data_IF_453043159304
#
_entry.id   IF_453043159304
#
_cell.length_a   1.000
_cell.length_b   1.000
_cell.length_c   1.000
_cell.angle_alpha   90.00
_cell.angle_beta   90.00
_cell.angle_gamma   90.00
#
_symmetry.space_group_name_H-M   'P 1'
#
loop_
_entity.id
_entity.type
_entity.pdbx_description
1 polymer ?
#
# COMPACT_ATOMS: atom_id res chain seq x y z
N UNK A 1 0.83 -21.66 17.60
CA UNK A 1 1.60 -21.40 17.00
C UNK A 1 2.08 -20.71 15.75
N UNK A 2 2.49 -19.68 15.24
CA UNK A 2 2.43 -19.05 13.81
C UNK A 2 2.75 -20.72 13.45
N UNK A 3 2.38 -20.54 12.09
CA UNK A 3 2.96 -21.57 11.14
C UNK A 3 3.14 -21.12 9.72
N UNK A 4 4.21 -22.43 9.02
CA UNK A 4 4.93 -21.77 7.77
C UNK A 4 4.63 -22.88 7.24
N UNK A 5 3.53 -22.20 5.74
CA UNK A 5 3.31 -23.03 4.50
C UNK A 5 4.54 -22.76 3.48
N UNK A 6 4.78 -23.86 3.34
CA UNK A 6 5.21 -23.98 1.62
C UNK A 6 3.92 -23.90 0.90
N UNK A 7 4.17 -23.13 -0.37
CA UNK A 7 3.31 -23.45 -1.71
C UNK A 7 3.67 -24.13 -2.77
N UNK A 8 3.38 -24.99 -3.04
CA UNK A 8 3.66 -25.92 -4.06
C UNK A 8 2.81 -25.43 -5.42
N UNK A 9 1.96 -24.98 -5.16
CA UNK A 9 0.55 -24.74 -6.53
C UNK A 9 0.42 -25.57 -6.93
N UNK A 10 0.09 -26.51 -6.07
CA UNK A 10 -1.21 -28.20 -6.17
C UNK A 10 -2.34 -27.41 -5.64
N UNK A 11 -3.39 -28.92 -5.75
CA UNK A 11 -5.01 -28.34 -5.99
C UNK A 11 -5.51 -27.98 -4.39
N UNK A 12 -4.18 -28.99 -3.29
CA UNK A 12 -4.48 -28.36 -2.16
C UNK A 12 -4.34 -27.06 -1.67
N UNK A 13 -3.25 -26.40 -2.62
CA UNK A 13 -3.14 -24.91 -2.06
C UNK A 13 -4.31 -24.11 -2.80
N UNK A 14 -4.72 -24.27 -3.94
CA UNK A 14 -5.62 -23.83 -4.58
C UNK A 14 -7.04 -23.92 -3.90
N UNK A 15 -7.45 -25.16 -3.39
CA UNK A 15 -8.45 -24.64 -2.72
C UNK A 15 -8.49 -24.26 -1.11
N UNK A 16 -7.14 -24.05 -0.54
CA UNK A 16 -7.07 -23.46 0.42
C UNK A 16 -7.26 -22.23 0.75
N UNK A 17 -6.45 -21.47 -0.67
CA UNK A 17 -6.94 -19.90 -0.54
C UNK A 17 -8.42 -19.64 -1.44
N UNK A 18 -8.70 -20.79 -2.16
CA UNK A 18 -10.54 -20.50 -2.17
C UNK A 18 -11.53 -20.22 -1.19
N UNK A 19 -10.59 -21.18 -0.23
CA UNK A 19 -11.88 -21.05 1.07
C UNK A 19 -11.49 -20.11 2.09
N UNK A 20 -10.29 -19.57 1.61
CA UNK A 20 -9.65 -18.26 2.65
C UNK A 20 -10.23 -17.10 2.05
N UNK A 21 -10.38 -17.16 0.88
CA UNK A 21 -11.07 -15.79 0.11
C UNK A 21 -12.53 -15.31 -0.02
N UNK A 22 -13.26 -16.80 0.32
CA UNK A 22 -14.79 -16.68 0.14
C UNK A 22 -15.21 -16.06 1.23
N UNK A 23 -15.05 -16.70 2.36
CA UNK A 23 -15.88 -15.94 3.53
C UNK A 23 -15.11 -15.00 4.50
N UNK A 24 -14.46 -14.13 3.85
CA UNK A 24 -12.87 -13.01 4.98
C UNK A 24 -13.63 -11.65 4.55
N UNK A 25 -13.34 -10.65 5.66
CA UNK A 25 -13.40 -9.55 5.26
C UNK A 25 -11.72 -9.19 4.79
N UNK A 26 -11.29 -8.66 3.48
CA UNK A 26 -9.95 -9.11 2.79
C UNK A 26 -9.16 -7.73 2.68
N UNK A 27 -8.25 -7.76 3.46
CA UNK A 27 -6.95 -6.80 3.61
C UNK A 27 -6.02 -6.77 3.07
N UNK A 28 -5.49 -6.08 2.56
CA UNK A 28 -4.25 -6.24 2.25
C UNK A 28 -3.02 -4.95 2.88
N UNK A 29 -1.88 -6.15 3.44
CA UNK A 29 -0.54 -4.52 3.60
C UNK A 29 0.40 -4.62 2.87
N UNK A 30 0.67 -3.77 2.12
CA UNK A 30 1.82 -3.60 0.73
C UNK A 30 2.78 -2.46 1.17
N UNK A 31 4.01 -3.20 1.25
CA UNK A 31 4.90 -2.19 1.84
C UNK A 31 5.70 -2.32 0.57
N UNK A 32 7.35 -1.36 1.08
CA UNK A 32 7.97 -1.09 0.28
C UNK A 32 8.82 -2.11 -1.20
N UNK A 33 8.61 -3.53 -0.69
CA UNK A 33 9.21 -4.42 -1.36
C UNK A 33 8.40 -4.69 -2.54
N UNK A 34 6.96 -4.25 -2.51
CA UNK A 34 6.37 -4.33 -3.69
C UNK A 34 6.28 -3.43 -5.06
N UNK A 35 7.72 -2.11 -4.64
CA UNK A 35 7.80 -1.07 -5.55
C UNK A 35 9.29 -1.51 -6.11
N UNK A 36 9.78 -2.55 -6.01
CA UNK A 36 11.12 -3.56 -6.98
C UNK A 36 10.73 -3.76 -8.01
N UNK A 37 11.14 -3.60 -8.92
CA UNK A 37 12.81 -3.31 -9.03
C UNK A 37 12.69 -1.70 -8.74
N UNK A 38 11.82 -1.04 -8.67
CA UNK A 38 11.66 0.68 -9.40
C UNK A 38 12.01 1.72 -8.19
N UNK A 39 11.75 1.37 -7.51
CA UNK A 39 12.00 1.63 -6.20
C UNK A 39 12.83 1.02 -5.02
N UNK A 40 14.12 1.05 -4.81
CA UNK A 40 14.39 0.61 -3.73
C UNK A 40 13.81 -0.02 -1.98
N UNK A 41 13.80 -0.99 -1.75
CA UNK A 41 13.59 -0.88 -0.25
C UNK A 41 13.83 0.37 0.90
N UNK A 42 13.05 1.08 1.93
CA UNK A 42 13.93 1.67 2.45
C UNK A 42 15.07 1.57 3.47
N UNK A 43 15.46 0.41 3.97
CA UNK A 43 16.48 -0.23 3.86
C UNK A 43 16.77 0.44 5.70
N UNK A 44 17.16 1.24 5.65
CA UNK A 44 18.08 1.91 7.29
C UNK A 44 17.27 3.25 7.25
N UNK A 45 16.93 3.77 6.10
CA UNK A 45 16.94 5.50 5.93
C UNK A 45 16.05 6.01 6.98
N UNK A 46 14.76 5.64 7.73
CA UNK A 46 14.00 5.70 8.51
C UNK A 46 14.80 6.04 9.92
N UNK A 47 15.64 5.01 10.45
CA UNK A 47 16.43 5.13 11.58
C UNK A 47 17.92 6.40 11.23
N UNK A 48 18.16 6.12 10.20
CA UNK A 48 19.35 7.28 9.60
C UNK A 48 18.88 8.56 9.92
N UNK A 49 17.80 8.70 9.48
CA UNK A 49 16.71 10.33 9.33
C UNK A 49 16.05 10.80 10.77
N UNK A 50 15.92 9.31 11.56
CA UNK A 50 15.84 9.89 13.04
C UNK A 50 16.84 10.05 13.87
N UNK A 51 18.18 9.39 13.56
CA UNK A 51 19.21 9.34 14.16
C UNK A 51 19.47 10.89 14.26
N UNK A 52 19.48 11.57 12.86
CA UNK A 52 20.69 13.06 12.16
C UNK A 52 19.09 14.08 13.41
N UNK A 53 18.28 13.44 13.59
CA UNK A 53 17.05 14.48 14.42
C UNK A 53 17.24 14.52 15.97
N UNK A 54 17.76 12.99 16.37
CA UNK A 54 18.40 13.08 17.96
C UNK A 54 19.50 14.02 17.96
N UNK A 55 20.84 13.75 17.00
CA UNK A 55 21.96 13.93 16.91
C UNK A 55 21.69 15.66 16.87
N UNK A 56 20.50 16.29 16.64
CA UNK A 56 20.32 17.80 15.98
C UNK A 56 20.69 18.31 15.14
N UNK A 57 21.12 17.35 13.97
CA UNK A 57 21.99 17.54 12.56
C UNK A 57 20.60 17.61 11.38
N UNK A 58 20.18 19.06 11.62
CA UNK A 58 18.92 19.55 10.92
C UNK A 58 19.41 19.55 9.29
N UNK A 59 20.63 20.30 8.97
CA UNK A 59 21.57 20.19 7.46
C UNK A 59 21.10 19.30 6.73
N UNK A 60 22.43 18.06 7.73
CA UNK A 60 22.32 16.76 7.32
C UNK A 60 21.21 15.70 7.06
N UNK A 61 20.01 15.85 7.64
CA UNK A 61 18.71 15.66 7.71
C UNK A 61 17.95 16.09 6.61
N UNK A 62 17.95 17.02 5.86
CA UNK A 62 17.43 17.55 5.11
C UNK A 62 18.06 17.03 3.89
N UNK A 63 19.51 16.83 3.59
CA UNK A 63 20.14 16.90 2.40
C UNK A 63 19.59 14.91 2.27
N UNK A 64 19.62 14.52 3.41
CA UNK A 64 19.14 12.65 2.96
C UNK A 64 17.99 12.81 3.47
N UNK A 65 17.36 13.02 3.46
CA UNK A 65 15.88 13.14 2.89
C UNK A 65 15.50 13.91 1.21
N UNK A 66 15.86 14.65 0.86
CA UNK A 66 16.11 15.34 -0.54
C UNK A 66 16.79 14.17 -0.92
N UNK A 67 17.65 13.64 -0.98
CA UNK A 67 18.06 12.41 -1.73
C UNK A 67 17.42 11.52 -1.70
N UNK A 68 16.98 11.14 -0.78
CA UNK A 68 15.78 10.10 -0.75
C UNK A 68 14.24 10.66 -1.31
N UNK A 69 13.47 11.69 -1.86
CA UNK A 69 12.58 11.68 -2.23
C UNK A 69 12.98 12.16 -3.52
N UNK A 70 14.38 12.19 -4.56
CA UNK A 70 14.97 12.07 -5.51
C UNK A 70 14.67 11.11 -6.35
N UNK A 71 15.50 9.91 -5.27
CA UNK A 71 15.60 8.33 -5.88
C UNK A 71 13.88 7.70 -5.78
N UNK A 72 12.67 8.39 -5.36
CA UNK A 72 11.63 7.76 -5.12
C UNK A 72 10.71 8.25 -6.33
N UNK A 73 10.76 10.44 -6.12
CA UNK A 73 10.23 10.33 -7.56
C UNK A 73 11.28 10.29 -9.11
N UNK A 74 12.43 9.44 -9.18
CA UNK A 74 13.11 9.29 -10.38
C UNK A 74 12.16 8.07 -11.45
N UNK A 75 11.23 7.15 -10.86
CA UNK A 75 10.72 6.33 -11.52
C UNK A 75 9.01 6.85 -11.79
N UNK A 76 9.15 8.29 -10.82
CA UNK A 76 8.02 8.48 -11.39
C UNK A 76 7.72 9.78 -12.30
N UNK A 77 8.71 10.12 -12.49
CA UNK A 77 8.89 11.17 -13.47
C UNK A 77 9.03 10.41 -14.66
N UNK A 78 9.45 9.56 -14.45
CA UNK A 78 9.59 8.69 -15.86
C UNK A 78 8.15 8.09 -16.32
N UNK A 79 7.23 7.81 -15.43
CA UNK A 79 5.97 7.90 -15.30
C UNK A 79 5.01 8.66 -16.21
N UNK A 80 5.02 10.03 -15.46
CA UNK A 80 4.61 11.13 -16.09
C UNK A 80 5.47 11.61 -17.31
N UNK A 81 6.19 10.96 -17.92
CA UNK A 81 6.43 11.67 -18.83
C UNK A 81 7.92 13.40 -18.56
N UNK A 82 7.95 13.20 -17.52
CA UNK A 82 8.92 14.49 -17.12
C UNK A 82 10.22 14.46 -17.14
N UNK A 83 10.60 14.50 -18.15
CA UNK A 83 12.44 13.98 -18.75
C UNK A 83 13.02 15.82 -18.88
N UNK A 84 12.27 16.66 -18.46
CA UNK A 84 12.90 18.04 -19.33
C UNK A 84 13.71 18.08 -20.29
N UNK A 85 13.28 17.07 -21.19
CA UNK A 85 14.32 16.81 -22.46
C UNK A 85 15.21 15.74 -22.56
N UNK A 86 15.78 15.26 -21.23
CA UNK A 86 16.88 14.26 -20.89
C UNK A 86 16.01 13.57 -20.75
N UNK A 87 16.72 12.28 -21.45
CA UNK A 87 15.90 10.60 -21.62
C UNK A 87 16.50 10.04 -20.25
N UNK A 88 15.60 9.17 -19.94
CA UNK A 88 15.86 7.99 -18.78
C UNK A 88 16.31 7.25 -18.91
N UNK A 89 17.62 6.42 -17.96
CA UNK A 89 18.61 5.65 -18.27
C UNK A 89 17.63 4.63 -18.36
N UNK A 90 17.87 3.92 -19.82
CA UNK A 90 17.54 2.55 -19.79
C UNK A 90 17.28 0.88 -18.79
N UNK A 91 18.10 1.34 -17.93
CA UNK A 91 17.48 0.60 -16.41
C UNK A 91 16.24 1.05 -15.92
N UNK A 92 16.05 2.55 -15.56
CA UNK A 92 15.17 2.97 -15.18
C UNK A 92 13.83 2.79 -15.61
N UNK A 93 13.73 2.93 -17.14
CA UNK A 93 12.75 2.13 -18.10
C UNK A 93 12.26 0.87 -17.87
N UNK A 94 13.24 0.09 -17.94
CA UNK A 94 13.42 -1.66 -17.61
C UNK A 94 12.54 -1.93 -16.83
N UNK A 95 12.73 -0.57 -15.25
CA UNK A 95 12.53 -1.31 -13.85
C UNK A 95 11.16 -0.85 -14.02
N UNK A 96 10.59 0.62 -14.17
CA UNK A 96 9.57 0.89 -13.86
C UNK A 96 8.29 0.09 -14.68
N UNK A 97 8.67 -0.12 -16.13
CA UNK A 97 7.97 -0.96 -16.98
C UNK A 97 7.36 -2.73 -16.23
N UNK A 98 8.50 -3.17 -15.65
CA UNK A 98 8.20 -4.72 -14.58
C UNK A 98 7.03 -3.84 -13.31
N UNK A 99 7.46 -2.88 -12.84
CA UNK A 99 7.05 -2.66 -11.36
C UNK A 99 5.56 -2.17 -11.85
N UNK A 100 5.10 -1.45 -12.96
CA UNK A 100 4.13 -1.02 -13.27
C UNK A 100 3.42 -2.65 -13.66
N UNK A 101 4.13 -3.07 -14.21
CA UNK A 101 3.43 -4.42 -15.11
C UNK A 101 2.91 -5.91 -13.75
N UNK A 102 3.72 -5.79 -12.72
CA UNK A 102 3.15 -6.08 -11.44
C UNK A 102 1.94 -5.79 -10.78
N UNK A 103 1.57 -4.23 -10.85
CA UNK A 103 0.73 -3.39 -10.03
C UNK A 103 -0.64 -4.03 -10.08
N UNK A 104 -0.40 -3.89 -12.03
CA UNK A 104 -1.16 -4.09 -13.11
C UNK A 104 -1.98 -5.33 -12.71
N UNK A 105 -1.18 -6.08 -12.82
CA UNK A 105 -1.59 -7.87 -12.59
C UNK A 105 -2.15 -7.71 -10.75
N UNK A 106 -1.47 -6.90 -10.36
CA UNK A 106 -2.23 -7.35 -8.73
C UNK A 106 -3.54 -6.62 -8.69
N UNK A 107 -4.19 -5.28 -9.06
CA UNK A 107 -5.06 -4.28 -9.52
C UNK A 107 -6.22 -5.54 -10.12
N UNK A 108 -5.77 -6.40 -11.00
CA UNK A 108 -6.80 -7.32 -12.09
C UNK A 108 -7.32 -8.56 -11.30
N UNK A 109 -5.70 -9.05 -9.85
CA UNK A 109 -6.18 -10.00 -9.43
C UNK A 109 -7.55 -9.91 -8.13
N UNK A 110 -7.15 -8.72 -7.85
CA UNK A 110 -8.25 -7.92 -6.77
C UNK A 110 -9.53 -7.81 -7.28
N UNK A 111 -9.85 -7.46 -8.63
CA UNK A 111 -10.80 -7.37 -9.54
C UNK A 111 -11.45 -8.68 -9.69
N UNK A 112 -10.52 -10.22 -10.02
CA UNK A 112 -11.24 -11.24 -10.31
C UNK A 112 -11.55 -11.71 -8.61
N UNK A 113 -11.06 -11.50 -7.60
CA UNK A 113 -11.23 -12.13 -6.50
C UNK A 113 -13.04 -11.38 -6.00
N UNK A 114 -12.96 -10.18 -6.17
CA UNK A 114 -14.22 -9.60 -6.26
C UNK A 114 -15.53 -10.03 -6.62
N UNK A 115 -15.13 -10.41 -8.15
CA UNK A 115 -16.13 -10.27 -8.98
C UNK A 115 -16.37 -12.17 -8.90
N UNK A 116 -15.72 -12.68 -8.26
CA UNK A 116 -16.07 -14.43 -8.00
C UNK A 116 -16.85 -14.62 -6.58
N UNK A 117 -16.46 -13.65 -5.95
CA UNK A 117 -17.45 -13.64 -4.64
C UNK A 117 -18.71 -13.88 -5.01
N UNK A 118 -19.09 -15.31 -4.72
CA UNK A 118 -20.62 -16.02 -4.44
C UNK A 118 -21.50 -15.33 -3.93
N UNK A 119 -20.98 -15.03 -2.92
CA UNK A 119 -22.15 -14.64 -1.53
C UNK A 119 -22.25 -13.03 -1.49
N UNK A 120 -23.62 -12.82 -1.18
CA UNK A 120 -23.87 -11.75 -1.00
C UNK A 120 -24.03 -11.01 0.75
N UNK A 121 -23.39 -12.24 1.38
CA UNK A 121 -23.45 -12.05 3.05
C UNK A 121 -22.55 -11.15 3.37
N UNK A 122 -21.61 -10.49 2.39
CA UNK A 122 -20.60 -9.85 2.78
C UNK A 122 -19.94 -8.84 1.65
N UNK A 123 -19.85 -7.66 2.06
CA UNK A 123 -19.80 -6.55 1.37
C UNK A 123 -18.14 -7.26 0.38
N UNK A 124 -18.57 -6.37 -1.07
CA UNK A 124 -18.02 -6.83 -2.25
C UNK A 124 -16.49 -5.80 -1.61
N UNK A 125 -15.94 -5.70 -1.03
CA UNK A 125 -14.88 -4.82 -0.51
C UNK A 125 -13.03 -5.59 -0.12
N UNK A 126 -12.19 -5.00 -0.80
CA UNK A 126 -11.07 -5.30 -0.45
C UNK A 126 -10.36 -3.80 0.33
N UNK A 127 -10.24 -4.06 1.41
CA UNK A 127 -8.85 -2.59 1.70
C UNK A 127 -7.50 -2.85 1.49
N UNK A 128 -7.05 -2.27 0.82
CA UNK A 128 -5.60 -2.50 0.18
C UNK A 128 -4.69 -0.87 1.21
N UNK A 129 -4.28 -1.63 2.25
CA UNK A 129 -3.24 -0.43 3.14
C UNK A 129 -1.79 -0.82 2.54
N UNK A 130 -1.60 0.57 2.08
CA UNK A 130 0.17 0.77 1.61
C UNK A 130 0.83 1.65 2.84
N UNK A 131 2.01 1.65 3.53
CA UNK A 131 3.21 2.26 3.73
C UNK A 131 3.81 2.85 2.32
N UNK A 132 3.50 2.81 1.39
CA UNK A 132 4.75 3.02 0.24
C UNK A 132 3.94 4.19 -0.11
N UNK A 133 5.05 5.65 -0.66
CA UNK A 133 4.50 6.99 -0.99
C UNK A 133 4.42 6.90 -2.39
N UNK A 134 4.48 5.86 -3.11
CA UNK A 134 4.32 5.40 -4.73
C UNK A 134 3.45 5.98 -4.72
N UNK A 135 2.72 5.67 -6.19
CA UNK A 135 1.64 6.21 -7.31
C UNK A 135 1.62 4.88 -7.90
N UNK A 136 2.09 3.61 -7.81
CA UNK A 136 1.87 2.45 -8.55
C UNK A 136 0.66 1.99 -8.80
N UNK A 137 -0.10 2.12 -7.82
CA UNK A 137 -1.27 1.16 -7.22
C UNK A 137 -2.57 2.39 -7.73
N UNK A 138 -2.17 3.53 -7.74
CA UNK A 138 -3.04 5.02 -8.22
C UNK A 138 -3.28 4.30 -10.08
N UNK A 139 -2.01 4.25 -10.53
CA UNK A 139 -1.87 4.26 -11.78
C UNK A 139 -2.02 2.94 -12.61
N UNK A 140 -2.17 1.83 -11.76
CA UNK A 140 -2.35 0.62 -12.03
C UNK A 140 -4.18 0.29 -12.07
N UNK A 141 -4.49 1.02 -11.38
CA UNK A 141 -6.02 0.94 -11.02
C UNK A 141 -6.82 2.29 -11.91
N UNK A 142 -6.18 2.87 -12.79
CA UNK A 142 -6.61 3.65 -14.35
C UNK A 142 -7.21 2.63 -15.60
N UNK A 143 -6.23 1.60 -15.21
CA UNK A 143 -6.37 0.98 -16.23
C UNK A 143 -7.62 -0.43 -15.82
N UNK A 144 -8.06 -0.29 -14.88
CA UNK A 144 -9.51 -1.21 -14.60
C UNK A 144 -10.75 -0.49 -14.42
N UNK A 145 -11.92 -1.08 -15.37
CA UNK A 145 -12.96 -0.05 -15.26
C UNK A 145 -14.41 -0.88 -14.78
N UNK A 146 -13.26 -2.08 -13.90
CA UNK A 146 -14.49 -3.37 -13.59
C UNK A 146 -14.77 -2.91 -11.85
N UNK A 147 -14.02 -2.07 -10.84
CA UNK A 147 -13.76 -2.03 -9.68
C UNK A 147 -14.16 -0.28 -9.45
N UNK A 148 -14.48 -0.16 -8.44
CA UNK A 148 -14.93 1.35 -7.83
C UNK A 148 -13.79 0.95 -7.12
N UNK A 149 -12.25 2.14 -7.47
CA UNK A 149 -11.03 2.38 -6.67
C UNK A 149 -11.62 3.49 -5.94
N UNK A 150 -11.33 3.67 -4.44
CA UNK A 150 -11.73 4.91 -3.58
C UNK A 150 -10.04 5.34 -2.95
N UNK A 151 -9.54 6.20 -3.22
CA UNK A 151 -7.86 6.47 -2.68
C UNK A 151 -8.39 7.58 -1.41
N UNK A 152 -9.66 7.95 -0.94
CA UNK A 152 -9.45 8.34 0.18
C UNK A 152 -9.81 9.84 -0.26
N UNK A 153 -9.87 10.39 -1.50
CA UNK A 153 -10.43 11.64 -1.92
C UNK A 153 -11.55 11.85 -2.79
N UNK A 154 -12.44 12.54 -2.46
CA UNK A 154 -13.43 13.17 -2.79
C UNK A 154 -13.26 12.66 -4.64
N UNK A 155 -14.67 12.40 -4.97
CA UNK A 155 -14.73 12.28 -6.51
C UNK A 155 -15.27 13.60 -7.10
N UNK A 156 -15.97 14.62 -6.49
CA UNK A 156 -15.99 15.78 -6.61
C UNK A 156 -14.51 17.14 -6.47
N UNK A 157 -14.36 17.74 -7.13
CA UNK A 157 -13.53 18.68 -7.25
C UNK A 157 -14.21 19.77 -7.31
N UNK A 158 -13.45 20.76 -6.59
CA UNK A 158 -14.14 21.93 -6.27
C UNK A 158 -14.07 22.65 -7.51
N UNK A 159 -14.77 24.39 -7.06
CA UNK A 159 -14.76 24.97 -8.73
C UNK A 159 -12.90 25.19 -9.15
N UNK A 160 -12.56 25.46 -7.95
CA UNK A 160 -11.18 25.59 -8.12
C UNK A 160 -9.99 24.36 -8.68
N UNK A 161 -10.51 23.46 -8.70
CA UNK A 161 -9.89 22.04 -9.33
C UNK A 161 -9.38 20.93 -8.21
N UNK A 162 -9.75 21.78 -6.84
CA UNK A 162 -8.93 20.90 -5.97
C UNK A 162 -9.46 19.31 -5.53
N UNK A 163 -9.29 18.55 -5.18
CA UNK A 163 -10.12 17.40 -4.35
C UNK A 163 -9.57 16.89 -2.99
N UNK A 164 -10.56 17.13 -1.89
CA UNK A 164 -10.14 17.13 -0.46
C UNK A 164 -9.93 15.53 -0.33
N UNK A 165 -9.43 14.96 0.84
CA UNK A 165 -8.85 14.03 1.44
C UNK A 165 -10.08 13.66 2.54
N UNK A 166 -10.88 12.63 2.77
CA UNK A 166 -11.88 12.24 3.51
C UNK A 166 -11.36 10.85 3.98
N UNK A 167 -11.20 10.85 4.97
CA UNK A 167 -10.93 9.31 6.05
C UNK A 167 -12.32 9.02 5.82
N UNK A 168 -13.50 9.28 6.06
CA UNK A 168 -15.06 8.95 6.68
C UNK A 168 -15.03 8.30 4.69
N UNK A 169 -14.53 8.59 3.83
CA UNK A 169 -15.07 7.91 2.42
C UNK A 169 -14.83 6.66 2.59
N UNK A 170 -14.16 5.88 3.08
CA UNK A 170 -13.28 4.96 3.05
C UNK A 170 -14.92 3.74 3.79
N UNK A 171 -15.84 4.06 4.31
CA UNK A 171 -16.98 3.67 4.83
C UNK A 171 -18.13 3.67 3.74
N UNK A 172 -17.75 4.17 2.63
CA UNK A 172 -19.20 4.29 1.47
C UNK A 172 -19.41 3.27 1.35
N UNK A 173 -20.38 2.97 0.94
CA UNK A 173 -21.13 1.84 0.23
C UNK A 173 -21.52 2.39 -0.54
N UNK A 174 -21.10 1.89 -2.02
CA UNK A 174 -21.86 2.17 -4.02
C UNK A 174 -22.54 1.34 -4.14
N UNK A 175 -23.77 1.36 -4.71
CA UNK A 175 -24.43 0.36 -5.17
C UNK A 175 -25.06 0.75 -6.75
N UNK A 176 -25.26 -0.01 -7.70
CA UNK A 176 -26.51 0.06 -8.88
C UNK A 176 -27.42 -0.17 -8.67
N UNK A 177 -28.68 0.75 -8.80
CA UNK A 177 -29.69 -0.17 -9.29
C UNK A 177 -30.18 -0.18 -10.54
N UNK A 178 -30.83 -1.42 -11.02
CA UNK A 178 -31.22 -1.67 -12.44
C UNK A 178 -32.69 -0.62 -12.43
N UNK A 179 -32.72 -0.49 -13.82
CA UNK A 179 -33.76 -0.18 -14.43
C UNK A 179 -35.07 -0.95 -14.31
N UNK A 180 -34.82 -2.41 -14.02
CA UNK A 180 -35.92 -2.82 -13.63
C UNK A 180 -36.34 -3.24 -12.45
N UNK A 181 -37.59 -3.53 -11.80
CA UNK A 181 -37.57 -4.09 -10.53
C UNK A 181 -36.10 -3.78 -9.04
N UNK A 182 -35.66 -2.61 -9.43
CA UNK A 182 -35.07 -1.71 -8.20
C UNK A 182 -34.07 -2.81 -7.59
N UNK A 183 -33.56 -3.67 -7.86
CA UNK A 183 -32.55 -4.88 -7.57
C UNK A 183 -31.13 -3.79 -7.61
N UNK A 184 -30.84 -3.53 -6.01
CA UNK A 184 -29.42 -2.94 -5.61
C UNK A 184 -28.23 -3.78 -5.74
N UNK A 185 -27.47 -4.05 -6.63
CA UNK A 185 -26.09 -4.62 -6.69
C UNK A 185 -25.13 -3.41 -6.02
N UNK A 186 -24.30 -4.47 -5.05
CA UNK A 186 -23.26 -3.26 -4.51
C UNK A 186 -22.26 -3.74 -5.23
N UNK A 187 -21.33 -2.42 -5.75
CA UNK A 187 -20.46 -2.59 -6.56
C UNK A 187 -19.26 -2.93 -6.45
N UNK A 188 -18.37 -3.82 -6.39
CA UNK A 188 -16.96 -4.22 -6.34
C UNK A 188 -16.00 -2.92 -6.47
N UNK A 189 -15.47 -2.86 -5.14
CA UNK A 189 -14.99 -1.44 -4.52
C UNK A 189 -13.40 -1.61 -4.12
N UNK A 190 -12.73 -1.18 -3.95
CA UNK A 190 -11.10 -1.38 -3.90
C UNK A 190 -11.02 0.13 -3.07
N UNK A 191 -10.68 -0.43 -1.33
CA UNK A 191 -10.24 0.98 -0.93
C UNK A 191 -8.79 1.33 -1.01
N UNK A 192 -8.35 1.91 -0.87
CA UNK A 192 -6.85 2.29 -0.89
C UNK A 192 -6.42 3.03 -0.36
N UNK A 193 -5.94 2.25 1.20
CA UNK A 193 -5.28 3.69 2.30
C UNK A 193 -3.93 4.12 2.13
N UNK A 194 -3.55 4.70 2.54
CA UNK A 194 -1.94 5.35 2.42
C UNK A 194 -1.76 5.61 4.24
N UNK A 195 -1.07 5.01 4.50
CA UNK A 195 -1.02 5.11 6.33
C UNK A 195 -0.06 6.21 6.16
N UNK A 196 0.78 6.36 5.54
CA UNK A 196 2.17 7.46 5.53
C UNK A 196 2.17 8.36 4.58
N UNK A 197 0.81 8.80 4.02
CA UNK A 197 0.64 9.99 2.95
C UNK A 197 1.33 9.20 1.88
N UNK A 198 1.45 10.20 0.18
CA UNK A 198 1.54 10.08 -0.77
C UNK A 198 2.28 11.29 -1.64
N UNK A 199 2.96 10.77 -2.53
CA UNK A 199 3.97 11.73 -3.32
C UNK A 199 2.68 12.79 -3.91
N UNK A 200 1.35 12.52 -4.07
CA UNK A 200 0.09 12.95 -4.45
C UNK A 200 -0.61 13.92 -3.36
N UNK A 201 0.06 13.93 -2.18
CA UNK A 201 -0.77 14.54 -1.14
C UNK A 201 -0.05 16.33 -1.05
N UNK A 202 -0.89 17.33 -0.97
CA UNK A 202 -0.33 18.46 -0.49
C UNK A 202 -0.96 19.08 0.30
N UNK A 203 -0.37 19.88 1.19
CA UNK A 203 -1.27 20.75 2.29
C UNK A 203 -1.89 21.73 1.74
N UNK A 204 -3.25 22.04 1.48
CA UNK A 204 -3.49 23.12 1.29
C UNK A 204 -4.84 24.06 2.21
N UNK A 205 -3.98 24.96 2.82
CA UNK A 205 -5.41 25.72 3.36
C UNK A 205 -6.27 24.79 4.55
N UNK A 206 -4.78 23.87 5.22
CA UNK A 206 -5.45 23.03 6.72
C UNK A 206 -6.04 21.78 6.34
N UNK A 207 -5.96 21.37 5.07
CA UNK A 207 -6.58 20.74 4.39
C UNK A 207 -5.51 19.59 3.34
N UNK A 208 -5.77 18.34 3.19
CA UNK A 208 -5.04 17.64 2.38
C UNK A 208 -5.94 17.40 0.84
N UNK A 209 -4.82 17.74 -0.12
CA UNK A 209 -5.67 17.92 -1.53
C UNK A 209 -5.00 17.02 -2.51
N UNK A 210 -5.38 16.35 -3.57
CA UNK A 210 -4.67 15.60 -4.31
C UNK A 210 -3.90 16.47 -5.39
N UNK A 211 -2.73 16.77 -5.30
CA UNK A 211 -1.72 16.94 -6.49
C UNK A 211 -0.46 16.80 -6.92
N UNK A 212 -0.17 16.46 -7.48
CA UNK A 212 1.21 15.85 -8.16
C UNK A 212 2.22 17.14 -8.06
N UNK A 213 3.50 17.32 -7.27
CA UNK A 213 3.71 18.88 -7.35
C UNK A 213 4.54 18.69 -8.58
N UNK A 214 4.91 19.94 -8.86
CA UNK A 214 5.97 20.08 -10.18
C UNK A 214 7.21 19.86 -10.12
N UNK A 215 8.14 19.26 -10.48
CA UNK A 215 9.40 18.44 -10.43
C UNK A 215 10.55 19.62 -10.11
N UNK A 216 11.33 18.38 -9.33
CA UNK A 216 12.47 19.14 -8.54
C UNK A 216 13.44 19.83 -9.13
N UNK A 217 13.42 21.50 -8.81
CA UNK A 217 14.52 21.92 -9.70
C UNK A 217 15.82 21.24 -9.98
N UNK A 218 16.43 21.88 -11.18
CA UNK A 218 17.75 20.95 -11.45
C UNK A 218 19.01 21.42 -10.54
N UNK A 219 18.90 22.45 -9.77
CA UNK A 219 20.08 22.55 -8.61
C UNK A 219 18.90 23.38 -7.39
N UNK A 220 19.12 23.15 -6.06
CA UNK A 220 19.12 23.93 -4.94
C UNK A 220 20.13 25.38 -4.90
N UNK A 221 19.72 26.30 -5.41
CA UNK A 221 20.28 27.41 -5.34
C UNK A 221 20.63 28.18 -3.54
N UNK A 222 19.75 27.48 -2.73
CA UNK A 222 20.08 27.29 -1.24
C UNK A 222 19.64 26.26 -0.28
N UNK A 223 20.31 25.86 1.29
CA UNK A 223 19.96 25.35 1.65
C UNK A 223 18.06 25.50 2.25
N UNK A 224 17.84 26.57 2.48
CA UNK A 224 16.93 26.91 2.48
C UNK A 224 15.33 26.31 0.90
N UNK A 225 16.06 26.37 0.21
CA UNK A 225 15.01 25.93 -1.56
C UNK A 225 14.80 24.80 -0.97
N UNK A 226 15.68 23.64 -0.55
CA UNK A 226 16.16 22.26 -0.83
C UNK A 226 15.04 21.84 0.65
N UNK A 227 14.78 22.62 2.13
CA UNK A 227 14.38 22.21 2.99
C UNK A 227 12.98 22.84 2.77
N UNK A 228 12.66 24.04 2.06
CA UNK A 228 10.79 24.22 1.35
C UNK A 228 10.55 23.11 0.11
N UNK A 229 11.50 22.65 -0.42
CA UNK A 229 10.79 21.40 -1.09
C UNK A 229 10.88 20.01 -0.47
N UNK A 230 11.83 19.58 0.78
CA UNK A 230 11.22 18.77 1.24
C UNK A 230 9.94 18.56 2.18
N UNK A 231 9.75 19.87 3.12
CA UNK A 231 8.72 20.08 3.74
C UNK A 231 7.44 20.74 2.58
N UNK A 232 6.95 20.85 1.54
CA UNK A 232 6.25 20.69 0.82
C UNK A 232 5.41 19.23 0.29
N UNK A 233 6.12 18.00 0.38
CA UNK A 233 5.48 16.64 0.53
C UNK A 233 4.90 16.72 1.74
N UNK A 234 3.95 16.19 1.87
CA UNK A 234 2.82 15.75 2.81
C UNK A 234 2.67 14.08 3.11
N UNK A 235 4.54 14.10 3.67
CA UNK A 235 4.82 12.93 3.58
C UNK A 235 5.43 12.47 5.18
N UNK A 236 4.44 11.63 6.34
CA UNK A 236 4.72 10.52 7.20
C UNK A 236 6.05 10.40 7.02
N UNK A 237 7.71 11.09 7.02
CA UNK A 237 8.90 10.28 7.33
C UNK A 237 8.65 9.65 8.70
N UNK A 238 8.48 8.46 8.85
CA UNK A 238 8.51 7.62 10.34
C UNK A 238 9.57 8.10 11.10
N UNK A 239 9.02 8.59 12.18
CA UNK A 239 9.64 9.41 13.82
C UNK A 239 9.76 10.98 13.17
N UNK A 240 9.26 12.19 13.12
CA UNK A 240 9.46 12.90 13.11
C UNK A 240 7.80 14.22 14.05
N UNK A 241 8.15 13.61 15.10
CA UNK A 241 6.95 14.31 15.84
C UNK A 241 7.52 15.65 15.84
N UNK A 242 8.74 16.24 15.97
CA UNK A 242 8.84 17.72 15.92
C UNK A 242 8.84 18.83 14.89
N UNK A 243 8.22 18.26 14.11
CA UNK A 243 7.75 19.13 12.09
C UNK A 243 6.49 18.66 11.54
N UNK A 244 5.62 17.89 12.51
CA UNK A 244 4.21 17.55 12.04
C UNK A 244 3.29 18.37 12.09
N UNK A 245 3.06 19.06 10.87
CA UNK A 245 1.65 19.46 10.83
C UNK A 245 0.92 19.03 11.44
N UNK A 246 -0.37 19.48 12.77
CA UNK A 246 -1.52 18.98 13.75
C UNK A 246 -2.39 18.36 12.42
N UNK A 247 -2.92 18.68 11.27
CA UNK A 247 -3.61 17.86 10.21
C UNK A 247 -3.70 16.75 9.93
N UNK A 248 -1.99 16.96 9.28
CA UNK A 248 -1.28 15.03 8.87
C UNK A 248 -1.07 13.83 9.99
N UNK A 249 -0.83 14.92 11.41
CA UNK A 249 -1.40 13.67 12.28
C UNK A 249 -2.99 13.11 12.84
N UNK A 250 -3.75 13.90 12.58
CA UNK A 250 -4.78 13.76 12.65
C UNK A 250 -5.33 13.17 11.61
N UNK A 251 -5.39 12.61 10.58
CA UNK A 251 -5.32 12.38 9.64
C UNK A 251 -4.72 10.85 9.39
N UNK A 252 -3.49 10.76 9.92
CA UNK A 252 -2.83 9.42 10.31
C UNK A 252 -2.92 9.21 11.08
N UNK A 253 -3.18 9.47 12.47
CA UNK A 253 -4.08 8.92 13.46
C UNK A 253 -5.92 7.65 13.27
N UNK A 254 -6.43 8.76 12.08
CA UNK A 254 -7.82 8.61 12.10
C UNK A 254 -7.76 6.97 10.76
N UNK A 255 -6.54 6.88 10.10
CA UNK A 255 -6.41 5.90 9.13
C UNK A 255 -5.50 4.66 10.03
N UNK A 256 -5.17 4.95 10.81
CA UNK A 256 -4.56 3.68 12.08
C UNK A 256 -5.64 2.98 12.85
N UNK A 257 -6.29 4.42 13.06
CA UNK A 257 -7.90 3.87 13.50
C UNK A 257 -8.53 2.77 12.61
N UNK A 258 -8.66 2.84 11.36
CA UNK A 258 -9.29 2.32 10.33
C UNK A 258 -8.78 1.37 10.19
N UNK A 259 -6.87 1.13 9.84
CA UNK A 259 -6.72 0.08 10.02
C UNK A 259 -7.16 -0.97 11.15
N UNK A 260 -7.09 -1.04 12.62
CA UNK A 260 -6.98 -1.07 13.88
C UNK A 260 -8.47 -1.88 13.66
N UNK A 261 -9.54 -1.02 13.31
CA UNK A 261 -11.40 -1.13 12.69
C UNK A 261 -11.75 -2.42 12.37
N UNK A 262 -10.73 -2.32 10.97
CA UNK A 262 -10.41 -3.67 9.33
C UNK A 262 -10.17 -4.98 10.39
N UNK A 263 -9.29 -4.88 11.01
CA UNK A 263 -8.55 -6.22 11.92
C UNK A 263 -9.26 -6.57 12.74
N UNK A 264 -10.04 -5.76 13.78
CA UNK A 264 -11.03 -5.89 14.37
C UNK A 264 -12.15 -6.69 14.46
N UNK A 265 -12.66 -6.78 12.79
CA UNK A 265 -13.82 -7.20 12.14
C UNK A 265 -13.73 -9.12 12.48
N UNK A 266 -15.19 -9.58 12.39
CA UNK A 266 -15.03 -10.96 12.27
C UNK A 266 -14.71 -11.45 10.76
N UNK A 267 -14.05 -12.46 10.72
CA UNK A 267 -13.52 -13.36 9.78
C UNK A 267 -12.74 -12.47 9.00
N UNK A 268 -11.72 -11.86 9.49
CA UNK A 268 -10.96 -11.00 9.08
C UNK A 268 -9.71 -11.52 8.09
N UNK A 269 -9.21 -10.90 6.68
CA UNK A 269 -8.11 -11.61 6.37
C UNK A 269 -7.25 -10.87 6.02
N UNK A 270 -6.02 -10.36 6.86
CA UNK A 270 -4.98 -9.51 6.47
C UNK A 270 -3.82 -10.60 5.51
N UNK A 271 -3.59 -9.75 4.12
CA UNK A 271 -2.18 -10.42 3.83
C UNK A 271 -1.18 -9.42 3.56
N UNK A 272 -0.05 -9.99 4.02
CA UNK A 272 0.64 -8.75 4.06
C UNK A 272 2.11 -8.87 2.93
N UNK A 273 2.32 -8.03 2.16
CA UNK A 273 3.52 -8.15 1.05
C UNK A 273 4.61 -7.15 1.28
N UNK A 274 5.54 -7.74 1.27
CA UNK A 274 7.02 -6.33 0.84
C UNK A 274 7.50 -5.28 2.39
N UNK A 275 6.65 -6.03 3.44
CA UNK A 275 6.63 -5.09 4.42
C UNK A 275 7.06 -5.95 6.21
N UNK A 276 8.00 -5.15 6.33
CA UNK A 276 9.40 -6.22 7.23
C UNK A 276 8.42 -6.09 8.51
N UNK A 277 7.79 -5.26 9.24
CA UNK A 277 6.84 -4.69 10.18
C UNK A 277 8.32 -4.15 11.10
N UNK A 278 9.02 -3.24 10.47
CA UNK A 278 10.15 -2.45 11.20
C UNK A 278 9.08 -1.20 11.48
N UNK A 279 7.92 -1.03 11.40
CA UNK A 279 7.12 0.47 11.76
C UNK A 279 6.84 -0.55 13.45
N UNK A 280 7.47 -0.13 14.40
CA UNK A 280 7.04 -0.59 15.68
C UNK A 280 5.01 -0.37 15.62
N UNK A 281 4.71 1.00 15.14
CA UNK A 281 2.71 1.04 15.77
C UNK A 281 2.21 -0.07 14.79
N UNK A 282 2.57 0.18 13.57
CA UNK A 282 1.90 -1.24 13.23
C UNK A 282 1.99 -2.37 13.33
N UNK A 283 3.05 -2.81 13.52
CA UNK A 283 3.97 -3.89 14.31
C UNK A 283 2.68 -4.13 15.68
N UNK A 284 2.45 -3.49 16.53
CA UNK A 284 1.97 -3.70 17.77
C UNK A 284 0.13 -3.55 17.48
N UNK A 285 0.26 -2.84 16.30
CA UNK A 285 -1.28 -3.37 16.19
C UNK A 285 -1.99 -4.27 15.85
N UNK A 286 -1.06 -4.45 14.59
CA UNK A 286 -1.60 -5.95 14.25
C UNK A 286 -1.30 -7.06 15.24
N UNK A 287 -0.30 -6.76 16.11
CA UNK A 287 -0.04 -7.97 17.60
C UNK A 287 -1.04 -7.96 18.47
N UNK A 288 -2.05 -6.90 18.75
CA UNK A 288 -3.06 -6.64 19.49
C UNK A 288 -4.17 -7.14 18.89
N UNK A 289 -4.48 -6.99 17.00
CA UNK A 289 -5.66 -7.88 16.74
C UNK A 289 -5.63 -8.86 16.36
N UNK A 290 -4.69 -9.67 16.11
CA UNK A 290 -4.19 -11.16 16.63
C UNK A 290 -4.60 -11.75 17.78
N UNK A 291 -4.97 -10.90 18.87
CA UNK A 291 -6.15 -11.47 19.94
C UNK A 291 -7.50 -11.94 19.32
N UNK A 292 -7.90 -11.82 18.14
CA UNK A 292 -9.19 -11.65 17.36
C UNK A 292 -8.78 -12.95 16.84
N UNK A 293 -9.71 -13.96 17.68
CA UNK A 293 -9.20 -15.72 17.03
C UNK A 293 -10.12 -15.72 15.34
N UNK A 294 -10.76 -15.10 15.05
CA UNK A 294 -11.45 -14.93 13.50
C UNK A 294 -10.57 -14.75 12.40
N UNK A 295 -9.64 -13.52 13.06
CA UNK A 295 -8.94 -12.96 12.37
C UNK A 295 -7.64 -13.90 11.67
N UNK A 296 -6.97 -13.53 10.79
CA UNK A 296 -6.06 -14.78 9.83
C UNK A 296 -5.14 -13.87 9.32
N UNK A 297 -3.50 -13.75 9.39
CA UNK A 297 -3.07 -13.36 9.06
C UNK A 297 -1.91 -13.68 8.35
N UNK A 298 -1.84 -13.86 6.38
CA UNK A 298 -0.79 -14.52 5.70
C UNK A 298 0.05 -13.42 5.40
N UNK A 299 1.53 -14.04 5.54
CA UNK A 299 2.83 -13.39 5.07
C UNK A 299 3.33 -13.70 4.10
N UNK A 300 3.57 -12.85 3.27
CA UNK A 300 4.39 -13.59 2.03
C UNK A 300 5.83 -13.08 2.02
N UNK A 301 6.70 -14.65 2.86
CA UNK A 301 7.95 -14.04 2.52
C UNK A 301 8.66 -14.33 1.53
N UNK A 302 9.46 -12.99 1.11
CA UNK A 302 10.40 -13.10 -0.16
C UNK A 302 11.54 -14.26 0.06
N UNK A 303 12.06 -14.44 0.84
CA UNK A 303 12.95 -15.77 0.98
C UNK A 303 12.75 -16.23 2.63
N UNK A 304 13.93 -17.02 2.62
CA UNK A 304 14.02 -18.23 3.89
C UNK A 304 14.27 -17.34 4.84
N UNK A 305 15.35 -16.54 5.29
CA UNK A 305 15.60 -15.62 6.28
C UNK A 305 14.47 -14.87 6.52
N UNK A 306 13.77 -14.31 5.80
CA UNK A 306 12.28 -13.40 6.06
C UNK A 306 11.55 -14.55 6.73
N UNK A 307 11.56 -15.31 6.04
CA UNK A 307 10.12 -16.23 7.09
C UNK A 307 10.56 -16.73 8.10
N UNK A 308 11.98 -17.03 8.44
CA UNK A 308 12.51 -17.27 9.54
C UNK A 308 12.35 -16.16 10.58
N UNK A 309 12.69 -15.78 10.20
CA UNK A 309 12.22 -13.89 10.82
C UNK A 309 10.81 -13.85 11.30
N UNK A 310 10.01 -13.87 10.15
CA UNK A 310 8.50 -13.71 10.75
C UNK A 310 8.13 -14.83 11.73
N UNK A 311 8.76 -16.04 11.35
CA UNK A 311 7.98 -17.24 12.46
C UNK A 311 8.69 -16.68 14.05
N UNK A 312 10.14 -16.44 14.09
CA UNK A 312 10.39 -15.26 15.37
C UNK A 312 9.50 -14.25 16.08
N UNK A 313 9.34 -13.33 14.75
CA UNK A 313 8.46 -12.55 15.51
C UNK A 313 6.55 -12.72 16.07
N UNK A 314 6.22 -13.87 15.18
CA UNK A 314 4.88 -14.33 15.49
C UNK A 314 4.91 -15.26 15.91
N UNK A 315 5.87 -15.94 16.88
CA UNK A 315 5.86 -17.11 17.17
C UNK A 315 4.27 -17.84 18.00
N UNK A 316 3.71 -16.66 18.90
CA UNK A 316 2.74 -17.18 20.06
C UNK A 316 1.59 -17.47 19.17
N UNK A 317 1.52 -16.55 18.32
CA UNK A 317 -0.12 -16.56 17.40
C UNK A 317 -0.81 -17.72 16.57
N UNK A 318 -1.23 -18.55 16.81
CA UNK A 318 -1.94 -19.59 15.98
C UNK A 318 -2.79 -19.14 14.61
N UNK A 319 -2.87 -18.45 14.72
CA UNK A 319 -4.02 -17.41 13.55
C UNK A 319 -3.05 -16.83 12.05
N UNK A 320 -1.30 -16.85 12.51
CA UNK A 320 -0.44 -16.19 11.43
C UNK A 320 0.10 -17.82 10.92
N UNK A 321 -0.13 -17.42 9.31
CA UNK A 321 0.59 -18.34 8.60
C UNK A 321 1.71 -17.63 7.55
N UNK A 322 3.01 -18.32 7.47
CA UNK A 322 3.60 -17.23 6.58
C UNK A 322 3.89 -18.40 5.53
N UNK A 323 3.43 -17.57 4.34
CA UNK A 323 3.67 -18.71 2.91
C UNK A 323 5.21 -18.44 2.39
N UNK A 324 5.64 -19.21 1.81
CA UNK A 324 7.30 -19.24 1.16
C UNK A 324 6.85 -20.32 0.26
N UNK A 325 7.78 -20.23 -0.99
CA UNK A 325 8.13 -20.84 -1.48
C UNK A 325 9.53 -22.12 -1.79
N UNK A 326 9.36 -23.09 -1.65
CA UNK A 326 10.34 -24.08 -1.76
C UNK A 326 11.27 -23.66 -3.04
N UNK A 327 12.46 -23.63 -2.71
CA UNK A 327 13.57 -23.49 -3.68
C UNK A 327 13.50 -22.28 -4.45
N UNK A 328 12.74 -20.69 -4.19
CA UNK A 328 13.01 -19.61 -4.86
C UNK A 328 12.37 -18.83 -4.16
N UNK A 329 12.06 -17.56 -4.86
CA UNK A 329 11.89 -16.26 -3.93
C UNK A 329 10.17 -15.93 -4.04
N UNK A 330 9.45 -15.23 -3.03
CA UNK A 330 7.88 -15.53 -3.53
C UNK A 330 8.44 -13.43 -3.67
N UNK A 331 8.34 -12.84 -4.93
CA UNK A 331 8.35 -11.99 -5.40
C UNK A 331 6.80 -10.69 -5.58
N UNK A 332 6.84 -10.01 -5.82
CA UNK A 332 5.60 -9.43 -6.12
C UNK A 332 4.42 -10.57 -7.18
N UNK A 333 4.87 -10.41 -7.99
CA UNK A 333 4.15 -11.41 -9.44
C UNK A 333 3.82 -12.42 -8.61
N UNK A 334 4.98 -13.51 -7.97
CA UNK A 334 4.80 -14.53 -7.58
C UNK A 334 3.91 -14.56 -6.64
N UNK A 335 3.47 -13.56 -5.76
CA UNK A 335 2.07 -13.10 -4.56
C UNK A 335 1.22 -13.07 -5.79
N UNK A 336 1.36 -12.35 -6.72
CA UNK A 336 -0.16 -12.22 -7.61
C UNK A 336 -0.65 -13.37 -8.00
N UNK A 337 -0.15 -14.28 -8.51
CA UNK A 337 -0.32 -15.46 -8.66
C UNK A 337 -0.55 -16.49 -7.71
N UNK A 338 0.21 -16.63 -6.20
CA UNK A 338 -0.47 -17.31 -5.29
C UNK A 338 -2.09 -16.83 -4.70
N UNK A 339 -2.45 -15.66 -4.90
CA UNK A 339 -3.65 -15.21 -4.17
C UNK A 339 -4.91 -15.00 -5.63
N UNK A 340 -4.42 -15.94 -6.92
CA UNK A 340 -5.34 -15.98 -7.92
C UNK A 340 -5.23 -17.36 -8.09
N UNK A 341 -4.49 -18.16 -7.31
CA UNK A 341 -4.20 -19.56 -7.60
C UNK A 341 -5.58 -20.47 -7.89
N UNK A 342 -6.38 -20.34 -6.90
CA UNK A 342 -7.64 -21.06 -6.92
C UNK A 342 -8.67 -20.57 -8.17
N UNK A 343 -8.30 -19.65 -9.01
CA UNK A 343 -9.18 -18.89 -9.97
C UNK A 343 -9.01 -19.71 -11.59
N UNK A 344 -8.36 -20.62 -11.54
CA UNK A 344 -8.24 -21.36 -12.66
C UNK A 344 -7.81 -20.43 -13.82
N UNK A 345 -6.93 -20.46 -14.50
CA UNK A 345 -6.70 -19.94 -15.52
C UNK A 345 -7.90 -20.51 -17.04
N UNK A 346 -8.37 -19.36 -17.09
CA UNK A 346 -8.94 -19.83 -18.45
C UNK A 346 -7.56 -19.47 -19.64
N UNK A 347 -6.89 -20.48 -19.63
CA UNK A 347 -5.68 -20.01 -20.87
C UNK A 347 -6.07 -19.14 -22.23
#
# INVERSE_FOLDING_TARGET
MALQRAFYGNDGDRDYFERVFQSANVNFLIGSGASLPAIQVLGTIENDLQKLIDDEKEDEYFALAAQFLTQVWLPHNCMLERGAGVPFGPDVITNLALTRENYKTFIASLEKILTRRRTGLLPRRINVFTTNYDLFIEEAATHNNNIVFNDGFHKWMDVWGNVEFDTGSFNYSLSSTGNLYNYKVELPTVNFIKLHGSLSWENYDGKISYRIPDQKPAAFTSPDQMKKWVLNHALILPRKEKFKETLLQNVYYDLLRTYSNELDKEATLLLVFGFSFADEHLETLTKKALRNATLKLLIFAYDKASADGFMEKFRDYSNVEIIHRPGGNVDFLEMNRIITCFLGGTK
#
